data_IF_827406396747
#
_entry.id   IF_827406396747
#
_cell.length_a   1.000
_cell.length_b   1.000
_cell.length_c   1.000
_cell.angle_alpha   90.00
_cell.angle_beta   90.00
_cell.angle_gamma   90.00
#
_symmetry.space_group_name_H-M   'P 1'
#
loop_
_entity.id
_entity.type
_entity.pdbx_description
1 polymer ?
#
# COMPACT_ATOMS: atom_id res chain seq x y z
N UNK A 1 17.77 33.54 27.02
CA UNK A 1 16.18 33.10 26.57
C UNK A 1 16.35 33.16 25.21
N UNK A 2 16.93 31.85 24.57
CA UNK A 2 16.52 32.09 23.38
C UNK A 2 14.66 32.44 22.26
N UNK A 3 14.26 32.94 21.51
CA UNK A 3 13.08 33.08 21.19
C UNK A 3 12.47 31.61 20.60
N UNK A 4 11.02 31.37 20.94
CA UNK A 4 11.05 29.92 20.13
C UNK A 4 10.40 30.58 18.99
N UNK A 5 10.88 29.71 17.86
CA UNK A 5 10.34 30.02 16.17
C UNK A 5 9.18 29.72 16.15
N UNK A 6 8.15 30.90 16.04
CA UNK A 6 6.77 31.05 15.64
C UNK A 6 6.47 29.90 14.20
N UNK A 7 5.48 29.42 14.62
CA UNK A 7 5.14 28.45 13.21
C UNK A 7 5.01 29.57 11.96
N UNK A 8 5.22 29.10 10.63
CA UNK A 8 5.26 29.23 9.59
C UNK A 8 3.78 29.86 8.54
N UNK A 9 2.94 28.98 9.01
CA UNK A 9 1.63 28.96 8.92
C UNK A 9 0.60 28.08 9.79
N UNK A 10 -0.78 28.64 9.99
CA UNK A 10 -1.35 28.04 11.08
C UNK A 10 -2.67 27.49 9.63
N UNK A 11 -3.29 26.05 10.01
CA UNK A 11 -4.12 25.58 8.95
C UNK A 11 -6.08 25.51 9.65
N UNK A 12 -6.69 25.90 9.68
CA UNK A 12 -7.87 26.27 10.68
C UNK A 12 -9.07 25.15 10.09
N UNK A 13 -10.25 25.14 11.13
CA UNK A 13 -11.69 24.79 10.54
C UNK A 13 -12.43 24.54 9.03
N UNK A 14 -12.65 23.85 8.26
CA UNK A 14 -13.51 23.96 7.33
C UNK A 14 -12.25 24.59 6.04
N UNK A 15 -11.63 24.42 5.80
CA UNK A 15 -10.52 25.22 4.52
C UNK A 15 -10.14 24.25 4.09
N UNK A 16 -10.87 24.26 2.65
CA UNK A 16 -9.86 23.21 1.60
C UNK A 16 -8.79 24.45 1.43
N UNK A 17 -7.44 24.01 1.81
CA UNK A 17 -6.69 24.87 0.91
C UNK A 17 -4.98 24.36 0.99
N UNK A 18 -4.30 24.38 -0.25
CA UNK A 18 -3.29 23.84 -0.94
C UNK A 18 -2.16 24.91 -0.55
N UNK A 19 -0.80 24.58 -0.71
CA UNK A 19 0.67 25.27 -0.91
C UNK A 19 0.88 25.19 -2.52
N UNK A 20 0.84 26.00 -3.47
CA UNK A 20 1.33 26.07 -4.70
C UNK A 20 2.84 26.62 -4.91
N UNK A 21 3.44 27.01 -3.29
CA UNK A 21 4.38 28.05 -3.15
C UNK A 21 4.87 27.31 -1.68
N UNK A 22 5.82 27.50 -1.05
CA UNK A 22 6.45 27.26 -0.16
C UNK A 22 6.05 27.61 1.32
N UNK A 23 5.53 26.96 2.49
CA UNK A 23 5.51 26.89 3.53
C UNK A 23 6.43 26.14 4.56
N UNK A 24 6.89 27.75 4.92
CA UNK A 24 8.19 27.37 6.05
C UNK A 24 8.40 28.11 7.42
N UNK A 25 8.21 27.11 8.41
CA UNK A 25 8.33 27.14 9.64
C UNK A 25 9.87 28.41 10.10
N UNK A 26 9.61 29.33 11.14
CA UNK A 26 10.77 30.03 11.26
C UNK A 26 11.71 29.48 11.88
N UNK A 27 13.04 29.78 11.48
CA UNK A 27 14.28 29.48 12.71
C UNK A 27 14.46 29.80 13.82
N UNK A 28 14.88 28.91 14.82
CA UNK A 28 15.52 29.31 15.79
C UNK A 28 16.36 30.75 15.94
N UNK A 29 15.74 31.67 16.54
CA UNK A 29 17.32 32.77 17.06
C UNK A 29 18.31 32.44 17.96
N UNK A 30 19.71 32.51 17.84
CA UNK A 30 20.34 32.67 18.46
C UNK A 30 20.10 34.09 19.23
N UNK A 31 20.43 33.43 21.00
CA UNK A 31 20.48 34.57 22.09
C UNK A 31 21.38 35.03 22.30
N UNK A 32 20.99 36.29 22.04
CA UNK A 32 21.74 37.56 22.23
C UNK A 32 23.12 37.35 23.57
N UNK A 33 24.40 37.66 23.49
CA UNK A 33 24.82 37.42 24.78
C UNK A 33 24.36 39.03 25.48
N UNK A 34 24.18 38.59 27.05
CA UNK A 34 24.24 39.51 27.78
C UNK A 34 25.31 40.41 28.42
N UNK A 35 24.76 41.79 28.16
CA UNK A 35 25.60 42.63 28.64
C UNK A 35 26.83 42.69 30.36
N UNK A 36 26.62 41.49 30.17
CA UNK A 36 27.57 41.41 31.69
C UNK A 36 27.77 40.03 31.95
N UNK A 37 28.01 39.26 30.68
CA UNK A 37 28.98 38.18 31.08
C UNK A 37 28.37 37.02 31.76
N UNK A 38 27.26 36.75 31.49
CA UNK A 38 25.91 35.93 32.00
C UNK A 38 25.70 35.31 30.91
N UNK A 39 25.95 33.46 31.12
CA UNK A 39 26.09 33.05 30.09
C UNK A 39 24.50 32.75 29.15
N UNK A 40 24.42 34.00 27.89
CA UNK A 40 23.34 33.98 27.64
C UNK A 40 22.97 32.73 26.41
N UNK A 41 23.29 31.50 26.67
CA UNK A 41 24.10 30.32 25.22
C UNK A 41 22.55 29.51 25.06
N UNK A 42 21.27 30.11 25.00
CA UNK A 42 19.83 29.05 24.70
C UNK A 42 20.20 29.31 23.35
N UNK A 43 20.02 28.17 22.49
CA UNK A 43 19.68 27.95 21.19
C UNK A 43 18.22 28.40 21.03
N UNK A 44 17.92 29.19 19.82
CA UNK A 44 16.20 29.16 19.70
C UNK A 44 15.55 27.83 19.31
N UNK A 45 14.38 27.46 19.82
CA UNK A 45 13.82 26.98 18.99
C UNK A 45 13.76 26.81 17.44
N UNK A 46 13.44 25.49 16.84
CA UNK A 46 12.88 25.52 15.26
C UNK A 46 11.58 25.85 15.41
N UNK A 47 10.93 26.42 14.80
CA UNK A 47 9.02 26.31 14.90
C UNK A 47 8.79 25.57 13.78
N UNK A 48 7.81 25.13 14.12
CA UNK A 48 6.83 23.61 12.88
C UNK A 48 6.30 24.78 11.71
N UNK A 49 6.93 23.89 10.61
CA UNK A 49 6.32 24.81 9.23
C UNK A 49 5.07 25.21 8.99
N UNK A 50 4.39 24.36 9.60
CA UNK A 50 2.84 24.03 9.71
C UNK A 50 1.94 23.48 10.87
N UNK A 51 0.84 24.43 11.36
CA UNK A 51 0.29 23.53 12.25
C UNK A 51 -1.39 22.74 11.46
N UNK A 52 -1.86 21.85 11.88
CA UNK A 52 -2.60 21.69 11.94
C UNK A 52 -3.49 20.85 12.79
N UNK A 53 -4.32 21.71 13.30
CA UNK A 53 -5.42 21.47 13.88
C UNK A 53 -7.17 21.60 14.82
N UNK A 54 -7.14 21.71 13.42
CA UNK A 54 -8.60 21.83 12.80
C UNK A 54 -9.13 20.14 12.50
N UNK A 55 -10.12 19.47 12.93
CA UNK A 55 -10.80 18.32 12.64
C UNK A 55 -11.86 18.33 11.60
N UNK A 56 -11.59 17.55 10.71
CA UNK A 56 -12.00 17.12 9.68
C UNK A 56 -11.09 17.75 8.62
N UNK A 57 -10.29 18.47 8.60
CA UNK A 57 -9.34 19.36 7.56
C UNK A 57 -8.55 18.46 6.44
N UNK A 58 -8.42 19.08 5.44
CA UNK A 58 -7.67 18.49 4.45
C UNK A 58 -6.75 19.52 3.68
N UNK A 59 -4.97 18.52 4.01
CA UNK A 59 -3.91 19.54 3.32
C UNK A 59 -3.77 19.24 2.16
N UNK A 60 -3.48 19.96 1.21
CA UNK A 60 -3.03 19.75 -0.01
C UNK A 60 -1.74 20.09 -0.11
N UNK A 61 -0.32 19.51 -0.10
CA UNK A 61 0.97 20.20 -1.02
C UNK A 61 1.01 20.17 -2.23
N UNK A 62 1.42 20.61 -2.61
CA UNK A 62 1.99 20.75 -4.04
C UNK A 62 3.47 21.83 -4.06
N UNK A 63 3.77 22.11 -3.00
CA UNK A 63 4.99 22.81 -2.95
C UNK A 63 6.21 22.36 -1.93
N UNK A 64 6.87 22.91 -1.07
CA UNK A 64 7.86 22.84 -0.26
C UNK A 64 6.95 22.97 1.07
N UNK A 65 6.79 22.04 2.33
CA UNK A 65 7.06 22.42 3.54
C UNK A 65 7.99 22.08 4.37
N UNK A 66 8.69 23.00 5.37
CA UNK A 66 9.98 22.75 5.42
C UNK A 66 9.82 23.32 7.19
N UNK A 67 10.20 22.72 8.02
CA UNK A 67 10.51 22.47 9.69
C UNK A 67 11.09 23.83 9.59
N UNK A 68 10.92 24.84 10.80
CA UNK A 68 12.36 25.56 11.24
C UNK A 68 13.68 24.62 11.79
N UNK A 69 14.54 25.68 11.59
CA UNK A 69 16.10 25.02 12.05
C UNK A 69 16.79 25.28 13.51
N UNK A 70 17.37 24.63 14.97
CA UNK A 70 17.08 24.83 15.90
C UNK A 70 18.60 26.28 15.77
N UNK A 71 18.21 26.73 16.76
CA UNK A 71 19.40 27.77 16.71
C UNK A 71 20.99 27.32 16.69
N UNK A 72 21.59 28.17 16.87
CA UNK A 72 23.03 27.21 16.65
C UNK A 72 23.75 26.77 18.51
N UNK A 73 24.44 25.70 18.38
CA UNK A 73 24.56 24.88 19.75
C UNK A 73 24.95 25.94 20.84
N UNK A 74 24.19 25.53 22.07
CA UNK A 74 24.80 26.03 23.50
C UNK A 74 25.95 25.75 23.81
N UNK A 75 26.73 26.15 24.13
CA UNK A 75 28.08 25.63 24.64
C UNK A 75 27.67 25.01 26.14
N UNK A 76 26.66 24.99 26.90
CA UNK A 76 26.00 23.97 28.11
C UNK A 76 25.57 23.29 27.82
N UNK A 77 25.63 22.66 26.04
CA UNK A 77 25.02 21.18 25.70
C UNK A 77 23.57 20.80 26.56
N UNK A 78 22.59 22.25 26.45
CA UNK A 78 21.22 21.76 26.97
C UNK A 78 20.43 22.26 25.81
N UNK A 79 20.04 20.85 25.00
CA UNK A 79 19.37 21.03 23.82
C UNK A 79 17.97 20.99 24.31
N UNK A 80 17.11 22.42 23.05
CA UNK A 80 15.92 22.89 23.75
C UNK A 80 14.96 21.29 22.67
N UNK A 81 14.13 20.61 23.90
CA UNK A 81 13.14 19.73 23.75
C UNK A 81 11.90 20.11 23.02
N UNK A 82 12.04 20.91 21.99
CA UNK A 82 11.33 21.12 20.71
C UNK A 82 11.76 20.79 19.24
N UNK A 83 11.09 20.22 18.32
CA UNK A 83 12.01 19.65 16.97
C UNK A 83 11.29 20.35 15.84
N UNK A 84 11.73 20.88 15.13
CA UNK A 84 11.15 21.64 14.08
C UNK A 84 10.53 20.32 12.83
N UNK A 85 9.35 19.91 13.16
CA UNK A 85 8.52 19.65 12.93
C UNK A 85 7.76 20.22 11.39
N UNK A 86 8.34 19.24 10.20
CA UNK A 86 7.30 20.18 8.63
C UNK A 86 6.21 20.35 8.98
N UNK A 87 5.40 19.44 9.57
CA UNK A 87 3.65 19.40 9.83
C UNK A 87 3.38 18.95 11.04
N UNK A 88 3.13 19.55 11.83
CA UNK A 88 2.01 18.97 13.02
C UNK A 88 1.13 19.04 13.48
N UNK A 89 0.48 17.76 13.83
CA UNK A 89 -1.08 17.18 13.99
C UNK A 89 -1.70 17.25 14.56
N UNK A 90 -2.43 18.01 15.29
CA UNK A 90 -3.40 17.68 16.82
C UNK A 90 -4.78 17.79 16.28
N UNK A 91 -5.49 17.84 15.04
CA UNK A 91 -6.59 17.12 14.60
C UNK A 91 -6.76 16.12 14.63
N UNK A 92 -8.22 15.73 14.76
CA UNK A 92 -8.62 14.27 14.63
C UNK A 92 -9.62 14.07 12.60
N UNK A 93 -9.74 13.27 12.05
CA UNK A 93 -10.05 13.13 10.98
C UNK A 93 -8.93 13.80 9.93
N UNK A 94 -8.16 14.06 10.23
CA UNK A 94 -6.92 14.95 9.58
C UNK A 94 -6.72 14.12 7.98
N UNK A 95 -6.67 15.40 6.59
CA UNK A 95 -6.39 14.22 5.88
C UNK A 95 -4.99 15.22 5.32
N UNK A 96 -3.98 14.37 5.13
CA UNK A 96 -2.49 15.09 4.19
C UNK A 96 -2.55 14.53 2.88
N UNK A 97 -2.48 15.47 1.98
CA UNK A 97 -2.47 15.60 1.00
C UNK A 97 -1.03 15.37 0.00
N UNK A 98 -0.01 14.89 -0.30
CA UNK A 98 1.19 15.10 -0.99
C UNK A 98 1.58 15.13 -1.99
N UNK A 99 2.33 15.96 -2.85
CA UNK A 99 2.37 15.94 -4.31
C UNK A 99 3.80 16.25 -4.34
N UNK A 100 4.06 17.30 -3.46
CA UNK A 100 5.03 18.33 -3.51
C UNK A 100 6.15 17.69 -2.48
N UNK A 101 7.10 18.38 -1.66
CA UNK A 101 8.33 18.25 -0.67
C UNK A 101 8.33 18.50 0.46
N UNK A 102 7.92 17.74 1.65
CA UNK A 102 7.82 17.68 3.00
C UNK A 102 9.38 17.44 3.79
N UNK A 103 10.11 18.20 4.18
CA UNK A 103 11.18 18.18 5.12
C UNK A 103 11.53 19.00 6.31
N UNK A 104 11.33 17.48 7.28
CA UNK A 104 11.93 17.96 8.74
C UNK A 104 13.13 19.19 8.89
N UNK A 105 12.89 20.27 9.23
CA UNK A 105 14.08 20.69 10.48
C UNK A 105 14.79 20.15 11.20
N UNK A 106 16.01 20.96 11.69
CA UNK A 106 16.89 19.95 12.69
C UNK A 106 16.24 19.46 13.79
N UNK A 107 16.75 17.70 13.80
CA UNK A 107 15.45 17.28 15.22
C UNK A 107 14.04 17.00 14.83
N UNK A 108 13.76 17.54 13.58
CA UNK A 108 12.34 17.40 13.31
C UNK A 108 12.07 16.34 12.81
N UNK A 109 10.67 16.23 13.06
CA UNK A 109 9.68 14.84 11.76
C UNK A 109 9.38 15.70 10.71
N UNK A 110 9.14 15.32 9.72
CA UNK A 110 8.61 15.61 8.54
C UNK A 110 6.87 15.69 8.99
N UNK A 111 6.27 14.88 9.43
CA UNK A 111 4.90 14.67 9.79
C UNK A 111 5.29 13.80 11.26
N UNK A 112 4.33 15.00 12.00
CA UNK A 112 3.92 14.59 13.57
C UNK A 112 3.17 14.42 14.09
N UNK A 113 2.27 13.55 14.50
CA UNK A 113 0.95 13.56 14.80
C UNK A 113 0.46 13.38 16.47
N UNK A 114 0.21 14.65 17.30
CA UNK A 114 -0.08 14.39 18.79
C UNK A 114 -0.80 13.27 19.36
N UNK A 115 0.18 13.02 20.72
CA UNK A 115 -1.06 11.77 20.96
C UNK A 115 -2.37 12.14 21.76
N UNK A 116 -3.46 11.38 20.83
CA UNK A 116 -4.74 10.90 20.97
C UNK A 116 -5.55 11.68 19.88
N UNK A 117 -4.52 12.16 18.72
CA UNK A 117 -5.39 12.10 17.48
C UNK A 117 -6.16 11.17 16.82
N UNK A 118 -7.12 11.16 15.91
CA UNK A 118 -7.43 9.52 15.60
C UNK A 118 -8.11 10.57 13.85
N UNK A 119 -8.14 8.79 13.26
CA UNK A 119 -8.74 8.71 12.23
C UNK A 119 -7.64 9.72 10.88
N UNK A 120 -6.62 9.71 11.38
CA UNK A 120 -5.31 10.13 10.54
C UNK A 120 -5.58 9.68 9.26
N UNK A 121 -5.31 10.31 7.90
CA UNK A 121 -5.30 9.81 6.24
C UNK A 121 -3.49 10.56 6.03
N UNK A 122 -2.64 9.97 5.05
CA UNK A 122 -1.66 10.27 4.61
C UNK A 122 -1.69 9.53 3.48
N UNK A 123 -2.22 10.79 2.33
CA UNK A 123 -2.02 10.42 0.65
C UNK A 123 -0.58 10.97 0.46
N UNK A 124 0.11 9.73 -0.44
CA UNK A 124 1.27 10.48 -1.03
C UNK A 124 0.52 10.34 -2.72
N UNK A 125 1.29 10.91 -3.57
CA UNK A 125 1.27 11.62 -4.69
C UNK A 125 2.39 11.12 -5.19
N UNK A 126 2.56 10.52 -6.11
CA UNK A 126 3.33 10.08 -7.45
C UNK A 126 4.65 10.96 -7.22
N UNK A 127 4.66 12.42 -6.99
CA UNK A 127 5.67 13.18 -6.99
C UNK A 127 5.98 13.98 -5.54
N UNK A 128 5.49 13.40 -4.23
CA UNK A 128 6.25 12.93 -3.11
C UNK A 128 7.19 12.59 -2.82
N UNK A 129 8.08 13.91 -2.04
CA UNK A 129 9.04 13.48 -1.34
C UNK A 129 9.01 13.92 0.01
N UNK A 130 9.43 13.30 0.74
CA UNK A 130 8.95 13.38 2.27
C UNK A 130 10.72 13.13 2.77
N UNK A 131 11.06 14.40 3.21
CA UNK A 131 12.56 14.16 3.84
C UNK A 131 12.52 14.05 5.60
N UNK A 132 12.79 12.86 6.52
CA UNK A 132 12.28 12.77 7.64
C UNK A 132 11.40 11.55 8.20
N UNK A 133 11.01 11.62 9.47
CA UNK A 133 10.55 10.71 9.80
C UNK A 133 8.94 10.90 9.58
N UNK A 134 7.76 10.22 9.31
CA UNK A 134 6.32 10.54 9.45
C UNK A 134 6.12 9.58 10.70
N UNK A 135 5.34 10.33 11.96
CA UNK A 135 5.67 9.49 13.06
C UNK A 135 3.25 9.51 13.57
N UNK A 136 3.04 8.33 13.24
CA UNK A 136 1.50 8.14 13.33
C UNK A 136 1.38 6.98 14.64
N UNK A 137 2.42 6.68 15.30
CA UNK A 137 2.53 5.77 16.31
C UNK A 137 1.41 5.90 17.79
N UNK A 138 1.10 7.36 17.67
CA UNK A 138 0.10 7.55 18.65
C UNK A 138 -1.21 8.07 18.40
N UNK A 139 -1.97 7.76 17.19
CA UNK A 139 -2.74 7.78 16.05
C UNK A 139 -3.64 6.69 16.10
N UNK A 140 -4.71 6.47 16.93
CA UNK A 140 -5.82 5.53 17.25
C UNK A 140 -5.89 4.59 16.37
N UNK A 141 -6.38 5.00 14.91
CA UNK A 141 -6.41 4.60 13.43
C UNK A 141 -5.59 5.61 12.40
N UNK A 142 -5.05 4.73 11.90
CA UNK A 142 -3.74 5.49 10.83
C UNK A 142 -4.14 5.54 9.07
N UNK A 143 -4.27 5.88 8.50
CA UNK A 143 -4.38 5.32 7.09
C UNK A 143 -2.87 5.71 5.89
N UNK A 144 -2.22 5.01 5.41
CA UNK A 144 -1.58 5.12 4.09
C UNK A 144 -1.77 4.85 2.82
N UNK A 145 -2.32 6.12 2.65
CA UNK A 145 -2.95 5.87 0.85
C UNK A 145 -1.75 5.90 0.01
N UNK A 146 -1.65 5.31 -1.32
CA UNK A 146 -0.70 5.78 -2.40
C UNK A 146 -2.00 5.84 -3.41
N UNK A 147 -1.43 7.21 -4.11
CA UNK A 147 -2.95 8.21 -5.13
C UNK A 147 -1.95 8.77 -5.97
N UNK A 148 -2.94 8.85 -6.77
CA UNK A 148 -2.30 9.88 -8.41
C UNK A 148 -1.12 9.76 -8.86
N UNK A 149 -0.73 8.16 -9.33
CA UNK A 149 0.61 7.98 -9.65
C UNK A 149 -0.15 8.24 -11.09
N UNK A 150 0.68 8.66 -12.26
CA UNK A 150 0.77 9.07 -13.32
C UNK A 150 0.33 7.51 -13.96
N UNK A 151 -0.81 7.78 -15.00
CA UNK A 151 -0.73 6.28 -15.39
C UNK A 151 0.16 5.32 -16.04
N UNK A 152 1.04 5.74 -16.81
CA UNK A 152 1.96 5.44 -17.26
C UNK A 152 3.44 5.47 -16.76
N UNK A 153 3.43 5.86 -15.12
CA UNK A 153 4.57 5.89 -14.34
C UNK A 153 4.67 4.60 -13.21
N UNK A 154 5.69 3.67 -13.87
CA UNK A 154 5.81 2.88 -12.68
C UNK A 154 6.25 3.38 -10.90
N UNK A 155 5.43 3.73 -10.34
CA UNK A 155 5.76 4.83 -9.48
C UNK A 155 6.09 3.66 -8.27
N UNK A 156 7.17 3.59 -7.48
CA UNK A 156 7.44 2.72 -6.69
C UNK A 156 7.09 3.15 -5.50
N UNK A 157 6.83 2.51 -4.23
CA UNK A 157 6.65 2.40 -2.81
C UNK A 157 7.85 1.34 -2.19
N UNK A 158 8.64 1.66 -1.55
CA UNK A 158 9.70 0.37 -0.60
C UNK A 158 9.07 0.19 0.79
N UNK A 159 8.87 -0.93 1.10
CA UNK A 159 7.96 -1.26 2.07
C UNK A 159 8.89 -1.17 3.11
N UNK A 160 10.50 -1.76 3.42
CA UNK A 160 11.40 -1.22 3.88
C UNK A 160 11.14 0.17 4.90
N UNK A 161 10.54 0.79 4.54
CA UNK A 161 10.39 2.20 4.96
C UNK A 161 8.98 2.07 6.31
N UNK A 162 8.04 0.97 6.12
CA UNK A 162 7.10 0.76 7.37
C UNK A 162 7.61 -0.12 7.62
N UNK A 163 7.24 0.47 9.67
CA UNK A 163 7.15 0.01 10.68
C UNK A 163 6.05 0.49 11.77
N UNK A 164 5.83 -0.51 12.83
CA UNK A 164 4.80 -0.23 14.10
C UNK A 164 5.64 0.07 14.92
N UNK A 165 6.72 0.13 14.92
CA UNK A 165 7.92 0.84 16.28
C UNK A 165 8.73 1.75 15.90
N UNK A 166 9.35 2.71 16.19
CA UNK A 166 10.42 3.88 15.94
C UNK A 166 11.67 2.86 15.99
N UNK A 167 12.38 2.94 15.02
CA UNK A 167 13.61 2.37 14.70
C UNK A 167 14.03 3.20 13.59
N UNK A 168 15.23 2.97 13.83
CA UNK A 168 15.83 4.54 13.12
C UNK A 168 16.29 4.32 11.83
N UNK A 169 15.56 3.20 10.96
CA UNK A 169 15.81 2.97 9.60
C UNK A 169 14.54 3.37 9.04
N UNK A 170 13.32 3.42 9.64
CA UNK A 170 12.01 3.22 8.56
C UNK A 170 11.38 4.90 9.13
N UNK A 171 10.94 4.78 7.66
CA UNK A 171 10.06 6.39 7.00
C UNK A 171 8.83 6.92 7.97
N UNK A 172 8.11 5.69 8.03
CA UNK A 172 6.75 5.69 8.36
C UNK A 172 6.13 4.84 9.28
N UNK A 173 5.56 5.26 10.53
CA UNK A 173 5.67 4.88 11.55
C UNK A 173 4.58 5.17 12.27
N UNK A 174 3.84 3.65 12.73
CA UNK A 174 2.21 3.41 13.02
C UNK A 174 1.31 3.48 12.30
N UNK A 175 1.20 3.27 11.16
CA UNK A 175 -0.10 3.31 10.20
C UNK A 175 -0.62 1.72 10.26
N UNK A 176 -1.89 2.01 10.23
CA UNK A 176 -2.80 0.64 10.57
C UNK A 176 -3.60 0.08 9.36
N UNK A 177 -3.84 0.69 8.38
CA UNK A 177 -4.47 0.65 7.04
C UNK A 177 -3.52 1.30 6.07
N UNK A 178 -4.02 0.58 5.01
CA UNK A 178 -2.84 0.25 3.41
C UNK A 178 -4.09 1.05 2.46
N UNK A 179 -3.56 1.50 1.60
CA UNK A 179 -4.99 1.89 0.56
C UNK A 179 -4.22 2.36 -0.81
N UNK A 180 -4.45 1.84 -1.71
CA UNK A 180 -4.35 2.65 -3.40
C UNK A 180 -5.34 2.79 -4.09
N UNK A 181 -5.35 4.46 -4.39
CA UNK A 181 -6.83 4.78 -4.64
C UNK A 181 -6.65 5.51 -6.25
N UNK A 182 -7.46 6.58 -6.91
CA UNK A 182 -7.25 7.52 -7.96
C UNK A 182 -6.79 6.78 -9.11
N UNK A 183 -7.56 5.46 -9.80
CA UNK A 183 -6.69 5.25 -11.13
C UNK A 183 -5.70 5.24 -11.19
N UNK A 184 -4.48 5.08 -9.89
CA UNK A 184 -3.20 5.36 -9.67
C UNK A 184 -2.72 3.35 -9.88
N UNK A 185 -1.32 4.14 -10.67
CA UNK A 185 -0.66 2.52 -10.74
C UNK A 185 0.70 2.56 -9.93
N UNK A 186 0.84 1.80 -8.70
CA UNK A 186 2.20 1.61 -8.05
C UNK A 186 2.43 0.11 -7.76
N UNK A 187 4.01 0.22 -8.25
CA UNK A 187 4.38 -0.94 -7.66
C UNK A 187 5.02 -0.64 -6.13
N UNK A 188 4.98 -1.95 -5.04
CA UNK A 188 5.50 -2.39 -3.69
C UNK A 188 7.10 -2.91 -4.41
N UNK A 189 7.74 -2.41 -3.34
CA UNK A 189 9.25 -3.12 -3.40
C UNK A 189 9.55 -3.41 -1.98
N UNK A 190 10.41 -3.81 -1.53
CA UNK A 190 11.05 -3.93 -0.58
C UNK A 190 10.12 -5.17 0.44
N UNK A 191 10.56 -5.46 1.62
CA UNK A 191 9.22 -6.21 2.74
C UNK A 191 9.50 -5.67 4.44
N UNK A 192 8.20 -5.36 4.45
CA UNK A 192 8.40 -5.09 6.08
C UNK A 192 7.90 -6.59 7.14
N UNK A 193 7.91 -6.42 8.36
CA UNK A 193 6.96 -7.07 9.26
C UNK A 193 5.26 -6.89 9.39
N UNK A 194 5.38 -5.45 9.05
CA UNK A 194 4.06 -5.30 9.21
C UNK A 194 3.05 -5.93 8.48
N UNK A 195 1.74 -6.10 9.04
CA UNK A 195 0.56 -6.39 8.14
C UNK A 195 -0.26 -5.47 7.70
N UNK A 196 0.21 -5.50 6.13
CA UNK A 196 -0.25 -4.01 5.75
C UNK A 196 -1.80 -4.21 5.19
N UNK A 197 -2.24 -5.36 4.27
CA UNK A 197 -3.43 -5.65 4.11
C UNK A 197 -3.95 -4.79 3.10
N UNK A 198 -3.28 -4.38 2.01
CA UNK A 198 -3.45 -3.64 1.13
C UNK A 198 -5.03 -3.40 0.43
N UNK A 199 -6.01 -2.30 0.24
CA UNK A 199 -6.84 -2.08 -0.29
C UNK A 199 -6.89 -1.22 -1.52
N UNK A 200 -7.33 -1.55 -2.85
CA UNK A 200 -7.21 -1.54 -4.02
C UNK A 200 -8.18 -0.66 -4.55
N UNK A 201 -8.32 0.34 -5.01
CA UNK A 201 -9.91 0.57 -5.41
C UNK A 201 -9.73 1.60 -6.92
N UNK A 202 -11.14 1.50 -7.19
CA UNK A 202 -11.12 2.81 -8.23
C UNK A 202 -10.52 2.84 -9.46
N UNK A 203 -10.11 1.87 -10.07
CA UNK A 203 -9.45 1.52 -11.16
C UNK A 203 -8.05 1.12 -10.84
N UNK A 204 -7.78 1.72 -9.53
CA UNK A 204 -6.08 1.06 -9.30
C UNK A 204 -5.05 0.17 -9.59
N UNK A 205 -4.11 0.07 -10.13
CA UNK A 205 -3.30 -1.30 -10.49
C UNK A 205 -2.13 -1.17 -9.40
N UNK A 206 -2.15 -2.02 -8.28
CA UNK A 206 -0.81 -2.64 -7.37
C UNK A 206 -0.28 -3.68 -8.37
N UNK A 207 1.16 -2.97 -8.56
CA UNK A 207 2.17 -4.07 -9.02
C UNK A 207 3.50 -4.61 -7.81
N UNK A 208 3.72 -5.89 -7.93
CA UNK A 208 4.22 -6.78 -6.79
C UNK A 208 5.16 -7.39 -8.12
N UNK A 209 6.51 -7.89 -7.46
CA UNK A 209 7.63 -8.37 -7.56
C UNK A 209 7.92 -9.99 -7.25
N UNK A 210 7.45 -9.59 -5.63
CA UNK A 210 7.58 -10.63 -4.83
C UNK A 210 6.02 -10.55 -3.85
N UNK A 211 5.90 -11.88 -3.44
CA UNK A 211 4.41 -11.68 -2.46
C UNK A 211 4.75 -11.07 -1.27
N UNK A 212 5.78 -10.58 -0.70
CA UNK A 212 6.70 -10.33 0.42
C UNK A 212 6.75 -8.70 0.28
N UNK A 213 6.33 -8.17 -0.91
CA UNK A 213 6.30 -6.53 -1.62
C UNK A 213 5.17 -6.22 -0.71
N UNK A 214 3.96 -7.74 -0.34
CA UNK A 214 2.81 -7.25 0.29
C UNK A 214 2.32 -7.05 1.65
N UNK A 215 4.02 -7.21 2.80
CA UNK A 215 4.32 -7.03 3.70
C UNK A 215 3.96 -8.11 4.45
N UNK A 216 3.63 -8.35 5.88
CA UNK A 216 3.38 -9.37 6.98
C UNK A 216 1.77 -10.37 6.29
N UNK A 217 1.55 -11.55 6.18
CA UNK A 217 -0.03 -12.11 6.30
C UNK A 217 0.10 -11.96 4.38
N UNK A 218 0.94 -11.07 3.44
CA UNK A 218 0.51 -11.52 1.99
C UNK A 218 -1.08 -11.25 1.79
N UNK A 219 -1.84 -10.30 2.29
CA UNK A 219 -2.75 -9.77 1.78
C UNK A 219 -3.41 -8.87 0.67
N UNK A 220 -4.30 -8.85 0.14
CA UNK A 220 -4.91 -7.78 -0.46
C UNK A 220 -6.60 -7.67 -0.87
N UNK A 221 -7.10 -6.60 -0.89
CA UNK A 221 -8.38 -6.81 -1.11
C UNK A 221 -8.33 -5.61 -1.96
N UNK A 222 -9.16 -6.00 -3.29
CA UNK A 222 -9.28 -5.65 -4.21
C UNK A 222 -10.95 -4.83 -4.77
N UNK A 223 -11.05 -3.74 -4.55
CA UNK A 223 -12.57 -3.10 -4.57
C UNK A 223 -12.94 -2.41 -5.97
N UNK A 224 -12.89 -2.71 -7.59
CA UNK A 224 -12.88 -2.11 -8.64
C UNK A 224 -11.11 -2.14 -8.45
N UNK A 225 -10.24 -2.64 -8.40
CA UNK A 225 -9.07 -2.77 -8.26
C UNK A 225 -8.18 -3.64 -8.92
N UNK A 226 -6.73 -3.77 -9.00
CA UNK A 226 -5.78 -4.67 -10.14
C UNK A 226 -4.72 -4.71 -9.29
N UNK A 227 -4.59 -6.06 -8.82
CA UNK A 227 -3.47 -6.78 -8.41
C UNK A 227 -2.47 -7.08 -9.99
N UNK A 228 -1.07 -6.51 -9.43
CA UNK A 228 -0.30 -7.09 -11.09
C UNK A 228 0.40 -7.83 -10.44
N UNK A 229 1.40 -8.58 -10.99
CA UNK A 229 2.57 -9.32 -10.35
C UNK A 229 3.77 -8.74 -11.85
N UNK A 230 4.60 -8.26 -11.47
CA UNK A 230 5.39 -7.81 -12.78
C UNK A 230 6.65 -9.04 -13.14
N UNK A 231 6.75 -9.98 -11.98
CA UNK A 231 7.60 -10.61 -12.05
C UNK A 231 6.40 -12.52 -11.28
N UNK A 232 7.05 -13.59 -11.86
CA UNK A 232 6.95 -14.74 -11.39
C UNK A 232 7.39 -14.69 -9.88
N UNK A 233 5.98 -14.99 -9.27
CA UNK A 233 6.38 -15.06 -7.52
C UNK A 233 6.45 -16.11 -7.35
N UNK A 234 7.03 -16.74 -6.20
CA UNK A 234 7.49 -18.05 -5.41
C UNK A 234 6.46 -17.76 -3.94
N UNK A 235 5.66 -18.55 -3.70
CA UNK A 235 4.64 -18.51 -2.10
C UNK A 235 5.01 -19.14 -1.24
N UNK A 236 5.34 -19.16 -0.43
CA UNK A 236 5.16 -20.26 0.87
C UNK A 236 4.15 -20.61 2.07
N UNK A 237 2.71 -18.73 1.58
CA UNK A 237 2.69 -18.66 2.42
C UNK A 237 1.17 -18.32 1.06
N UNK A 238 -0.01 -18.73 1.50
CA UNK A 238 -0.90 -18.01 0.59
C UNK A 238 -1.26 -16.72 0.17
N UNK A 239 -1.19 -16.27 -1.01
CA UNK A 239 -1.34 -15.17 -1.11
C UNK A 239 -3.25 -15.12 -1.22
N UNK A 240 -3.77 -13.95 -0.49
CA UNK A 240 -4.95 -13.96 -0.12
C UNK A 240 -5.66 -12.75 -0.75
N UNK A 241 -6.29 -13.02 -1.89
CA UNK A 241 -6.71 -11.70 -2.98
C UNK A 241 -8.53 -11.93 -2.89
N UNK A 242 -9.31 -10.63 -1.83
CA UNK A 242 -10.64 -10.77 -1.15
C UNK A 242 -10.88 -9.40 -2.25
N UNK A 243 -12.26 -9.34 -1.67
CA UNK A 243 -13.54 -8.14 -1.89
C UNK A 243 -13.99 -8.01 -3.85
N UNK A 244 -15.06 -6.98 -3.39
CA UNK A 244 -15.26 -6.10 -4.74
C UNK A 244 -16.41 -6.71 -6.12
N UNK A 245 -16.45 -5.78 -6.85
CA UNK A 245 -16.33 -5.63 -8.22
C UNK A 245 -15.98 -5.72 -9.37
N UNK A 246 -15.69 -6.21 -10.24
CA UNK A 246 -14.93 -5.59 -11.56
C UNK A 246 -13.21 -5.80 -11.49
N UNK A 247 -12.89 -6.72 -10.12
CA UNK A 247 -11.37 -6.76 -10.17
C UNK A 247 -10.77 -7.71 -10.73
N UNK A 248 -9.72 -7.31 -10.80
CA UNK A 248 -8.57 -8.07 -12.19
C UNK A 248 -7.30 -8.63 -11.99
N UNK A 249 -6.94 -9.58 -11.40
CA UNK A 249 -5.94 -10.54 -10.93
C UNK A 249 -4.94 -10.99 -12.21
N UNK A 250 -4.30 -10.51 -12.25
CA UNK A 250 -2.87 -10.61 -13.27
C UNK A 250 -1.75 -11.45 -12.67
N UNK A 251 -1.79 -12.42 -12.84
CA UNK A 251 -0.90 -13.48 -12.45
C UNK A 251 0.24 -13.82 -13.28
N UNK A 252 1.75 -13.28 -13.57
CA UNK A 252 2.77 -13.89 -14.39
C UNK A 252 3.56 -15.05 -13.33
N UNK A 253 3.67 -16.27 -14.13
CA UNK A 253 4.48 -17.13 -13.65
C UNK A 253 5.72 -17.32 -13.98
N UNK A 254 6.39 -18.24 -13.61
CA UNK A 254 7.79 -18.91 -13.73
C UNK A 254 7.70 -20.49 -13.87
N UNK A 255 8.59 -21.41 -14.96
CA UNK A 255 8.63 -22.70 -14.87
C UNK A 255 8.44 -23.35 -13.22
N UNK A 256 8.49 -22.93 -11.92
CA UNK A 256 8.02 -23.28 -10.94
C UNK A 256 6.38 -22.89 -10.21
N UNK A 257 6.12 -23.79 -8.82
CA UNK A 257 4.57 -23.82 -8.55
C UNK A 257 4.86 -22.68 -7.77
N UNK A 258 3.65 -22.02 -7.87
CA UNK A 258 2.94 -20.54 -7.08
C UNK A 258 1.60 -21.19 -6.46
N UNK A 259 1.78 -20.75 -4.95
CA UNK A 259 0.47 -20.92 -4.73
C UNK A 259 -0.73 -20.23 -3.81
N UNK A 260 -1.73 -19.96 -4.71
CA UNK A 260 -2.39 -18.49 -4.20
C UNK A 260 -3.76 -18.97 -3.24
N UNK A 261 -4.59 -18.48 -2.28
CA UNK A 261 -5.75 -19.10 -2.28
C UNK A 261 -6.46 -17.17 -2.34
N UNK A 262 -7.10 -17.24 -3.57
CA UNK A 262 -8.06 -16.62 -4.13
C UNK A 262 -9.50 -16.71 -3.04
N UNK A 263 -9.61 -15.71 -2.45
CA UNK A 263 -10.65 -15.69 -1.45
C UNK A 263 -12.16 -15.46 -2.84
N UNK A 264 -13.00 -16.02 -2.10
CA UNK A 264 -14.01 -15.21 -3.72
C UNK A 264 -14.85 -13.90 -3.44
N UNK A 265 -14.10 -13.39 -4.34
CA UNK A 265 -14.71 -11.98 -5.54
C UNK A 265 -16.08 -12.49 -5.71
N UNK A 266 -17.19 -12.28 -5.18
CA UNK A 266 -18.59 -12.76 -5.89
C UNK A 266 -19.02 -12.03 -6.91
N UNK A 267 -18.19 -11.47 -7.48
CA UNK A 267 -18.87 -10.43 -9.09
C UNK A 267 -18.62 -11.70 -9.93
N UNK A 268 -19.16 -11.45 -10.80
CA UNK A 268 -19.40 -12.41 -12.47
C UNK A 268 -18.47 -11.35 -13.38
N UNK A 269 -18.00 -9.69 -12.91
CA UNK A 269 -16.89 -9.05 -13.57
C UNK A 269 -16.09 -9.15 -13.29
N UNK A 270 -16.05 -9.85 -12.56
CA UNK A 270 -13.98 -10.27 -12.03
C UNK A 270 -13.67 -10.86 -12.77
N UNK A 271 -12.04 -11.12 -12.97
CA UNK A 271 -11.11 -11.89 -14.05
C UNK A 271 -9.87 -11.79 -12.88
N UNK A 272 -9.52 -13.40 -13.25
CA UNK A 272 -8.40 -14.10 -13.19
C UNK A 272 -7.98 -14.16 -14.52
N UNK A 273 -6.38 -14.02 -14.34
CA UNK A 273 -5.58 -14.20 -16.30
C UNK A 273 -4.60 -14.60 -15.21
N UNK A 274 -4.24 -15.57 -15.65
CA UNK A 274 -2.95 -16.65 -15.29
C UNK A 274 -2.01 -16.58 -16.95
N UNK A 275 -0.61 -16.10 -16.66
CA UNK A 275 0.63 -16.27 -17.49
C UNK A 275 1.43 -16.78 -17.56
N UNK A 276 2.95 -17.06 -18.36
CA UNK A 276 4.23 -16.77 -18.12
C UNK A 276 4.53 -17.99 -18.32
N UNK A 277 3.72 -19.44 -18.32
CA UNK A 277 4.53 -20.50 -18.63
C UNK A 277 4.79 -21.37 -17.69
N UNK A 278 4.36 -20.94 -16.79
CA UNK A 278 4.32 -21.72 -15.17
C UNK A 278 2.72 -22.62 -14.64
N UNK A 279 3.41 -22.75 -13.52
CA UNK A 279 2.00 -23.78 -12.76
C UNK A 279 1.62 -23.08 -11.58
N UNK A 280 0.24 -22.27 -11.54
CA UNK A 280 -0.20 -21.76 -10.45
C UNK A 280 -1.19 -22.78 -9.88
N UNK A 281 -1.11 -23.18 -8.64
CA UNK A 281 -2.10 -23.97 -8.04
C UNK A 281 -3.10 -22.82 -6.54
N UNK A 282 -3.99 -23.23 -7.38
CA UNK A 282 -5.44 -22.69 -6.56
C UNK A 282 -5.58 -23.41 -5.35
N UNK A 283 -5.28 -23.03 -3.80
CA UNK A 283 -5.72 -24.04 -3.10
C UNK A 283 -7.00 -23.83 -2.36
N UNK A 284 -7.46 -24.51 -1.34
CA UNK A 284 -8.83 -24.49 -0.67
C UNK A 284 -10.06 -24.13 -2.05
N UNK A 285 -10.60 -23.60 -0.78
CA UNK A 285 -12.14 -23.24 -2.06
C UNK A 285 -12.48 -22.08 -2.21
N UNK A 286 -12.41 -22.26 -3.95
CA UNK A 286 -12.89 -20.98 -4.46
C UNK A 286 -14.29 -20.72 -5.25
N UNK A 287 -15.64 -21.88 -4.38
CA UNK A 287 -16.53 -22.09 -4.91
C UNK A 287 -17.37 -20.93 -5.07
N UNK A 288 -16.91 -19.54 -4.81
CA UNK A 288 -17.99 -18.39 -4.06
C UNK A 288 -17.07 -17.35 -5.34
N UNK A 289 -15.87 -17.74 -6.07
CA UNK A 289 -15.94 -16.65 -7.47
C UNK A 289 -16.34 -16.84 -8.35
N UNK A 290 -16.62 -16.28 -8.96
CA UNK A 290 -18.30 -16.09 -10.14
C UNK A 290 -17.41 -15.41 -11.46
N UNK A 291 -16.33 -14.91 -11.54
CA UNK A 291 -15.60 -14.02 -12.25
C UNK A 291 -14.93 -15.30 -13.73
N UNK A 292 -14.65 -14.46 -14.37
CA UNK A 292 -13.74 -15.01 -15.95
C UNK A 292 -12.65 -15.78 -14.42
N UNK A 293 -11.93 -16.62 -15.65
CA UNK A 293 -10.85 -17.27 -15.87
C UNK A 293 -9.83 -17.25 -17.06
N UNK A 294 -8.92 -17.01 -16.75
CA UNK A 294 -8.21 -16.98 -18.55
C UNK A 294 -6.68 -17.18 -17.91
N UNK A 295 -6.46 -18.86 -18.95
CA UNK A 295 -5.01 -19.95 -18.66
C UNK A 295 -4.84 -19.34 -20.18
N UNK A 296 -3.13 -18.68 -20.27
CA UNK A 296 -2.14 -18.41 -20.61
C UNK A 296 -1.97 -19.71 -21.68
N UNK A 297 -1.02 -19.36 -22.97
CA UNK A 297 -0.42 -20.70 -23.29
C UNK A 297 0.80 -20.66 -22.46
N UNK A 298 1.17 -21.98 -22.60
CA UNK A 298 2.32 -22.97 -22.09
C UNK A 298 2.08 -22.68 -20.43
N UNK A 299 0.93 -22.15 -19.99
CA UNK A 299 0.41 -21.97 -18.59
C UNK A 299 -0.48 -22.92 -17.95
N UNK A 300 -0.27 -23.62 -16.46
CA UNK A 300 -1.05 -24.60 -15.75
C UNK A 300 -1.70 -23.83 -14.70
N UNK A 301 -2.86 -23.79 -14.61
CA UNK A 301 -3.84 -24.05 -13.55
C UNK A 301 -4.12 -24.94 -12.96
N UNK A 302 -4.00 -25.28 -12.07
CA UNK A 302 -3.90 -26.40 -10.95
C UNK A 302 -4.81 -26.20 -9.90
N UNK A 303 -6.30 -27.29 -9.77
CA UNK A 303 -6.82 -26.64 -8.50
C UNK A 303 -6.48 -28.06 -7.24
N UNK A 304 -5.94 -27.38 -6.50
CA UNK A 304 -5.72 -28.38 -5.39
C UNK A 304 -4.41 -28.72 -5.54
N UNK A 305 -4.24 -29.88 -4.57
CA UNK A 305 -2.28 -29.99 -4.69
C UNK A 305 -2.45 -31.21 -4.14
N UNK A 306 -3.78 -31.60 -4.39
CA UNK A 306 -4.21 -33.23 -3.61
C UNK A 306 -5.17 -33.25 -2.70
N UNK A 307 -5.17 -32.32 -1.89
CA UNK A 307 -5.94 -31.85 -1.09
C UNK A 307 -7.67 -31.37 -1.52
N UNK A 308 -8.21 -30.69 -0.24
CA UNK A 308 -9.87 -30.59 -0.97
C UNK A 308 -9.42 -29.23 -1.65
N UNK A 309 -9.87 -28.73 -2.71
CA UNK A 309 -9.68 -27.91 -3.25
C UNK A 309 -11.17 -27.79 -4.43
N UNK A 310 -11.86 -26.45 -4.63
CA UNK A 310 -12.71 -26.08 -5.84
C UNK A 310 -12.14 -25.16 -6.47
N UNK A 311 -12.89 -24.90 -7.95
CA UNK A 311 -12.51 -23.85 -8.59
C UNK A 311 -14.02 -23.39 -8.40
N UNK A 312 -13.98 -21.27 -8.82
CA UNK A 312 -14.91 -20.89 -9.03
C UNK A 312 -16.09 -21.10 -9.96
N UNK A 313 -17.16 -20.92 -10.16
CA UNK A 313 -17.78 -20.82 -11.15
C UNK A 313 -18.19 -20.13 -12.79
N UNK A 314 -17.13 -19.24 -12.36
CA UNK A 314 -17.09 -17.85 -13.62
C UNK A 314 -16.38 -19.39 -15.08
N UNK A 315 -16.69 -18.37 -15.71
CA UNK A 315 -16.20 -19.14 -17.41
C UNK A 315 -14.71 -19.31 -17.08
N UNK A 316 -14.12 -20.20 -17.26
CA UNK A 316 -12.62 -20.95 -18.05
C UNK A 316 -12.56 -20.76 -19.36
N UNK A 317 -11.39 -19.96 -19.84
CA UNK A 317 -11.01 -20.13 -20.98
C UNK A 317 -9.32 -20.46 -21.05
N UNK A 318 -9.17 -21.60 -21.93
CA UNK A 318 -8.02 -22.24 -21.79
C UNK A 318 -7.47 -21.89 -22.98
N UNK A 319 -6.17 -21.31 -22.97
CA UNK A 319 -5.50 -20.74 -24.79
C UNK A 319 -5.04 -21.98 -24.93
N UNK A 320 -4.71 -22.16 -26.25
CA UNK A 320 -3.53 -23.55 -26.71
C UNK A 320 -2.54 -23.25 -25.88
N UNK A 321 -1.71 -24.62 -26.02
CA UNK A 321 -1.09 -24.80 -24.84
C UNK A 321 -1.04 -25.06 -23.22
N UNK A 322 -2.11 -23.80 -23.04
CA UNK A 322 -1.93 -24.07 -21.69
C UNK A 322 -3.22 -25.50 -21.14
N UNK A 323 -2.63 -25.33 -19.73
CA UNK A 323 -3.40 -26.81 -19.39
C UNK A 323 -4.24 -26.21 -17.52
N UNK A 324 -5.78 -26.30 -17.78
CA UNK A 324 -6.34 -27.00 -16.71
C UNK A 324 -6.32 -27.80 -15.97
N UNK A 325 -5.75 -28.47 -14.35
CA UNK A 325 -5.40 -29.71 -13.96
C UNK A 325 -6.24 -29.44 -13.28
N UNK A 326 -7.03 -30.46 -12.67
CA UNK A 326 -7.45 -30.33 -11.34
C UNK A 326 -7.21 -31.75 -10.82
N UNK A 327 -6.71 -31.47 -9.14
CA UNK A 327 -5.70 -32.78 -8.43
C UNK A 327 -6.59 -32.48 -6.69
N UNK A 328 -7.90 -31.97 -6.95
CA UNK A 328 -8.54 -32.52 -5.41
C UNK A 328 -9.10 -34.19 -4.84
N UNK A 329 -8.71 -34.13 -4.11
CA UNK A 329 -9.37 -35.23 -2.95
C UNK A 329 -10.71 -35.00 -2.82
N UNK A 330 -11.44 -34.52 -3.27
CA UNK A 330 -13.04 -33.64 -2.89
C UNK A 330 -13.66 -34.24 -4.62
N UNK A 331 -15.00 -33.85 -4.57
CA UNK A 331 -15.70 -34.36 -5.66
C UNK A 331 -15.40 -33.06 -5.89
N UNK A 332 -15.61 -31.97 -7.11
CA UNK A 332 -15.62 -30.89 -7.68
C UNK A 332 -16.66 -30.73 -8.98
N UNK A 333 -17.29 -29.89 -8.83
CA UNK A 333 -18.42 -29.45 -9.46
C UNK A 333 -18.20 -27.84 -10.92
N UNK A 334 -18.00 -28.47 -11.65
CA UNK A 334 -17.81 -27.18 -12.53
C UNK A 334 -18.73 -26.60 -13.12
N UNK A 335 -19.10 -25.30 -12.55
CA UNK A 335 -20.51 -24.67 -13.11
C UNK A 335 -20.33 -23.84 -14.46
N UNK A 336 -18.67 -23.13 -14.53
CA UNK A 336 -18.52 -22.40 -15.41
C UNK A 336 -18.46 -23.15 -16.76
N UNK A 337 -18.42 -22.52 -18.00
CA UNK A 337 -18.42 -22.89 -19.50
C UNK A 337 -16.88 -23.25 -19.41
N UNK A 338 -16.24 -24.26 -19.97
CA UNK A 338 -14.91 -24.15 -20.31
C UNK A 338 -14.59 -23.95 -21.73
N UNK A 339 -13.79 -23.40 -22.20
CA UNK A 339 -13.61 -22.60 -23.74
C UNK A 339 -12.17 -22.85 -24.22
N UNK A 340 -11.52 -22.92 -25.08
CA UNK A 340 -10.53 -22.67 -25.87
C UNK A 340 -9.79 -24.14 -26.36
N UNK A 341 -8.56 -24.07 -27.03
CA UNK A 341 -7.93 -25.17 -27.31
C UNK A 341 -6.69 -26.02 -26.31
N UNK A 342 -6.63 -25.37 -25.58
CA UNK A 342 -5.68 -25.91 -24.32
C UNK A 342 -6.47 -27.25 -23.91
N UNK A 343 -5.26 -27.81 -22.71
CA UNK A 343 -5.50 -29.03 -22.09
C UNK A 343 -6.37 -29.27 -21.03
N UNK A 344 -7.31 -30.02 -20.34
CA UNK A 344 -8.12 -30.47 -19.23
C UNK A 344 -7.38 -31.69 -18.94
N UNK A 345 -6.98 -31.55 -17.52
CA UNK A 345 -6.51 -32.72 -17.21
C UNK A 345 -7.21 -32.99 -15.66
N UNK A 346 -8.06 -34.71 -15.41
CA UNK A 346 -8.29 -35.02 -13.63
C UNK A 346 -6.77 -35.68 -13.25
N UNK A 347 -6.34 -35.22 -12.32
CA UNK A 347 -5.31 -35.58 -11.21
C UNK A 347 -5.49 -36.48 -9.83
N UNK A 348 -6.56 -35.97 -9.34
CA UNK A 348 -6.72 -35.85 -7.97
C UNK A 348 -7.85 -37.11 -8.16
N UNK A 349 -7.95 -37.81 -6.89
CA UNK A 349 -8.74 -38.46 -6.29
C UNK A 349 -10.48 -38.43 -6.33
N UNK A 350 -10.89 -37.01 -6.59
CA UNK A 350 -12.26 -36.59 -6.49
C UNK A 350 -12.64 -36.68 -8.09
N UNK A 351 -14.04 -36.67 -8.16
CA UNK A 351 -14.65 -37.27 -9.33
C UNK A 351 -14.49 -35.44 -9.48
N UNK A 352 -14.70 -35.43 -11.21
CA UNK A 352 -15.20 -33.93 -11.93
C UNK A 352 -15.79 -33.72 -12.29
N UNK A 353 -17.21 -33.39 -11.97
CA UNK A 353 -18.28 -33.26 -12.95
C UNK A 353 -18.37 -31.45 -13.49
N UNK A 354 -18.24 -32.04 -14.84
CA UNK A 354 -18.57 -30.67 -16.09
C UNK A 354 -20.21 -30.53 -16.04
N UNK A 355 -21.05 -29.63 -15.94
CA UNK A 355 -22.27 -29.20 -15.91
C UNK A 355 -23.37 -28.17 -16.87
N UNK A 356 -22.21 -26.99 -16.90
CA UNK A 356 -22.03 -25.95 -17.84
C UNK A 356 -21.75 -26.81 -19.90
N UNK A 357 -22.48 -25.41 -20.41
CA UNK A 357 -22.30 -26.09 -22.35
C UNK A 357 -20.76 -25.66 -22.77
N UNK A 358 -19.96 -26.61 -22.33
CA UNK A 358 -18.44 -26.67 -22.54
C UNK A 358 -18.31 -26.53 -23.86
N UNK A 359 -17.45 -25.76 -24.56
CA UNK A 359 -16.74 -25.45 -26.14
C UNK A 359 -15.85 -25.61 -26.28
N UNK A 360 -14.69 -26.30 -24.96
CA UNK A 360 -13.42 -26.84 -24.72
C UNK A 360 -13.11 -27.84 -26.40
N UNK A 361 -12.14 -27.80 -26.67
CA UNK A 361 -11.71 -28.39 -27.54
C UNK A 361 -10.39 -29.03 -27.59
N UNK A 362 -9.33 -28.78 -26.61
CA UNK A 362 -8.44 -29.59 -26.02
C UNK A 362 -8.13 -31.04 -25.56
N UNK A 363 -7.18 -31.31 -25.66
CA UNK A 363 -6.69 -32.81 -25.35
C UNK A 363 -7.83 -32.89 -23.45
N UNK A 364 -8.23 -33.69 -23.46
CA UNK A 364 -8.82 -34.64 -22.10
C UNK A 364 -8.29 -35.87 -21.32
#
# INVERSE_FOLDING_TARGET
>A
MGGAGGAGGQHGAGAAGGSNGGVSGNNGTDGLAGALGESGDFAGQGGNGLLINAESSTFFNLGNVVGGDNGGISTSGLNSNQFGNAIFVTANNSTIINAGTISAGSDGMAINYEPGTANATLELHGSSVINGLVNAANVTDATLTLGNSASASNTVFDLSTISDTQNNSSQFIGFHHFSLNGGSVWQLEGTTDVATNWIVTEDSTLSITAAENLGNGQNVTLNNGTLSLLSPIQTTQSLTVGGGVNNHINLSLNSMNSMAHVDGNGSPDSQITVNGGGQLSLLGNSSDYLGAINIGQNTTLQVGDGTAAQLGSGQVDIADGGLLLFNSSQAVTQTGALSGEGGLTQNGLGVLTLTAANSHTGHT
#
